data_IF_230200053750
#
_entry.id   IF_230200053750
#
_cell.length_a   1.000
_cell.length_b   1.000
_cell.length_c   1.000
_cell.angle_alpha   90.00
_cell.angle_beta   90.00
_cell.angle_gamma   90.00
#
_symmetry.space_group_name_H-M   'P 1'
#
loop_
_entity.id
_entity.type
_entity.pdbx_description
1 polymer ?
#
# COMPACT_ATOMS: atom_id res chain seq x y z
N UNK A 1 4.27 0.08 34.01
CA UNK A 1 5.23 0.89 33.33
C UNK A 1 6.57 0.20 33.15
N UNK A 2 6.74 -0.64 31.74
CA UNK A 2 7.96 -1.63 31.22
C UNK A 2 9.13 -0.32 30.83
N UNK A 3 10.22 -0.95 31.45
CA UNK A 3 11.11 0.38 30.89
C UNK A 3 11.77 -0.84 29.61
N UNK A 4 12.14 0.73 28.99
CA UNK A 4 12.50 0.61 27.25
C UNK A 4 13.51 -0.12 27.10
N UNK A 5 13.76 -1.52 27.11
CA UNK A 5 14.95 -2.53 27.03
C UNK A 5 15.27 -2.53 25.28
N UNK A 6 16.09 -1.94 25.22
CA UNK A 6 17.33 -1.76 24.64
C UNK A 6 17.86 -1.59 23.55
N UNK A 7 16.91 -2.21 22.28
CA UNK A 7 17.31 -2.03 20.69
C UNK A 7 17.49 -1.13 20.05
N UNK A 8 16.76 -0.10 20.15
CA UNK A 8 17.39 1.09 19.52
C UNK A 8 18.02 2.58 20.36
N UNK A 9 18.43 1.71 21.14
CA UNK A 9 19.15 2.89 22.59
C UNK A 9 19.60 4.43 22.16
N UNK A 10 19.75 5.02 20.68
CA UNK A 10 19.97 6.23 20.51
C UNK A 10 18.75 6.71 19.57
N UNK A 11 17.78 6.14 19.46
CA UNK A 11 16.37 6.58 18.35
C UNK A 11 15.69 6.61 18.90
N UNK A 12 14.27 7.43 18.67
CA UNK A 12 13.23 7.29 19.38
C UNK A 12 11.70 6.37 18.85
N UNK A 13 12.07 5.87 17.72
CA UNK A 13 11.38 4.83 17.19
C UNK A 13 12.18 4.37 16.27
N UNK A 14 11.50 3.46 15.58
CA UNK A 14 11.53 2.14 14.37
C UNK A 14 11.85 2.89 13.35
N UNK A 15 10.86 3.90 12.77
CA UNK A 15 10.89 4.98 11.22
C UNK A 15 11.72 5.55 11.54
N UNK A 16 12.34 6.49 12.51
CA UNK A 16 14.04 7.40 12.54
C UNK A 16 14.99 6.22 12.87
N UNK A 17 14.99 4.76 13.07
CA UNK A 17 15.83 4.21 13.01
C UNK A 17 15.99 3.72 11.10
N UNK A 18 15.06 3.22 10.75
CA UNK A 18 15.10 3.04 9.30
C UNK A 18 15.86 4.38 8.78
N UNK A 19 15.39 5.45 8.71
CA UNK A 19 15.70 6.73 8.24
C UNK A 19 17.56 6.81 8.30
N UNK A 20 17.78 6.71 9.35
CA UNK A 20 19.25 6.94 9.78
C UNK A 20 20.47 5.69 10.01
N UNK A 21 19.45 4.73 8.74
CA UNK A 21 20.47 3.84 8.09
C UNK A 21 20.36 4.37 6.58
N UNK A 22 19.88 5.28 6.16
CA UNK A 22 20.14 5.67 4.61
C UNK A 22 19.93 4.72 3.50
N UNK A 23 19.25 3.90 4.07
CA UNK A 23 18.97 2.56 3.05
C UNK A 23 17.99 2.09 2.35
N UNK A 24 16.90 3.31 2.54
CA UNK A 24 15.36 2.79 2.63
C UNK A 24 15.16 4.33 1.51
N UNK A 25 15.99 5.12 1.14
CA UNK A 25 15.04 6.56 0.80
C UNK A 25 14.33 6.58 -0.53
N UNK A 26 14.71 5.32 -1.32
CA UNK A 26 13.67 5.18 -2.81
C UNK A 26 12.72 3.53 -2.40
N UNK A 27 12.17 3.16 -3.45
CA UNK A 27 11.84 2.13 -3.63
C UNK A 27 12.64 1.15 -4.18
N UNK A 28 13.77 1.33 -5.04
CA UNK A 28 14.72 0.47 -5.23
C UNK A 28 15.60 0.03 -3.83
N UNK A 29 15.75 1.23 -3.45
CA UNK A 29 16.86 0.94 -2.12
C UNK A 29 16.11 -0.45 -1.49
N UNK A 30 14.62 0.17 -1.08
CA UNK A 30 14.18 -1.02 -0.43
C UNK A 30 14.27 -2.65 -1.02
N UNK A 31 14.12 -2.47 -1.91
CA UNK A 31 14.51 -3.87 -2.96
C UNK A 31 15.72 -4.59 -3.04
N UNK A 32 16.86 -3.92 -2.80
CA UNK A 32 18.61 -3.60 -3.02
C UNK A 32 18.46 -4.36 -1.32
N UNK A 33 17.74 -3.64 -0.25
CA UNK A 33 18.20 -4.00 1.11
C UNK A 33 17.02 -4.70 1.58
N UNK A 34 16.44 -5.48 0.81
CA UNK A 34 15.35 -6.40 1.78
C UNK A 34 15.87 -7.46 2.22
N UNK A 35 17.00 -7.80 2.82
CA UNK A 35 17.10 -8.91 3.57
C UNK A 35 17.86 -8.26 4.46
N UNK A 36 18.40 -7.10 4.71
CA UNK A 36 18.21 -5.88 5.72
C UNK A 36 16.78 -5.93 6.42
N UNK A 37 16.37 -4.94 5.62
CA UNK A 37 14.73 -4.79 6.33
C UNK A 37 14.37 -5.87 6.70
N UNK A 38 14.00 -7.05 6.40
CA UNK A 38 13.83 -8.23 7.10
C UNK A 38 14.11 -8.70 8.36
N UNK A 39 15.21 -8.55 8.50
CA UNK A 39 16.23 -8.70 9.99
C UNK A 39 15.65 -7.43 10.65
N UNK A 40 15.57 -6.37 10.47
CA UNK A 40 15.52 -5.22 11.24
C UNK A 40 14.16 -5.20 11.69
N UNK A 41 13.31 -6.04 10.97
CA UNK A 41 11.74 -6.42 11.34
C UNK A 41 11.54 -7.64 12.41
N UNK A 42 12.71 -8.18 12.01
CA UNK A 42 12.36 -9.37 13.08
C UNK A 42 12.55 -9.13 14.46
N UNK A 43 14.07 -7.84 14.50
CA UNK A 43 14.56 -7.98 15.56
C UNK A 43 14.13 -7.11 16.32
N UNK A 44 13.19 -5.96 15.84
CA UNK A 44 12.02 -5.43 16.44
C UNK A 44 11.06 -6.39 17.19
N UNK A 45 10.55 -7.47 16.35
CA UNK A 45 9.84 -8.39 16.32
C UNK A 45 9.78 -9.01 17.85
N UNK A 46 11.34 -9.56 18.22
CA UNK A 46 11.98 -9.99 19.31
C UNK A 46 12.22 -9.19 20.46
N UNK A 47 12.00 -7.87 20.50
CA UNK A 47 12.03 -6.67 21.28
C UNK A 47 10.89 -6.39 21.85
N UNK A 48 9.96 -6.75 21.11
CA UNK A 48 8.42 -6.51 21.51
C UNK A 48 8.20 -8.30 22.47
N UNK A 49 8.54 -8.75 22.26
CA UNK A 49 8.12 -10.72 22.39
C UNK A 49 7.03 -10.81 21.38
N UNK A 50 6.86 -10.53 20.49
CA UNK A 50 6.27 -10.97 19.23
C UNK A 50 6.23 -12.40 18.82
N UNK A 51 6.37 -13.62 19.48
CA UNK A 51 7.52 -15.01 18.84
C UNK A 51 6.45 -15.10 17.67
N UNK A 52 4.82 -15.18 18.05
CA UNK A 52 4.05 -15.60 16.53
C UNK A 52 4.41 -15.25 15.57
N UNK A 53 4.17 -13.68 15.48
CA UNK A 53 4.00 -12.81 14.66
C UNK A 53 5.58 -12.96 14.09
N UNK A 54 6.66 -13.09 14.61
CA UNK A 54 7.83 -13.74 13.90
C UNK A 54 7.75 -15.02 13.39
N UNK A 55 7.21 -15.98 13.88
CA UNK A 55 7.13 -17.25 13.36
C UNK A 55 6.20 -16.89 11.59
N UNK A 56 5.15 -16.33 11.92
CA UNK A 56 4.28 -16.05 10.52
C UNK A 56 5.29 -15.00 9.47
N UNK A 57 6.16 -14.41 10.00
CA UNK A 57 7.01 -13.74 9.07
C UNK A 57 8.07 -15.17 8.56
N UNK A 58 8.52 -15.89 9.14
CA UNK A 58 9.48 -16.82 8.59
C UNK A 58 8.90 -17.60 8.07
N UNK A 59 7.23 -17.97 7.79
CA UNK A 59 6.49 -18.85 7.05
C UNK A 59 5.98 -18.07 5.87
N UNK A 60 6.01 -16.89 5.81
CA UNK A 60 6.07 -15.92 5.01
C UNK A 60 7.10 -16.06 3.73
N UNK A 61 8.28 -15.75 4.42
CA UNK A 61 9.41 -15.90 3.90
C UNK A 61 9.56 -17.40 3.18
N UNK A 62 9.64 -18.83 3.77
CA UNK A 62 10.06 -19.64 3.22
C UNK A 62 8.54 -19.86 1.97
N UNK A 63 7.22 -19.72 2.41
CA UNK A 63 6.52 -19.57 1.13
C UNK A 63 6.93 -18.93 -0.16
N UNK A 64 7.14 -17.61 0.30
CA UNK A 64 7.85 -16.73 -0.98
C UNK A 64 8.93 -17.22 -1.56
N UNK A 65 9.80 -17.89 -1.61
CA UNK A 65 11.39 -17.96 -1.37
C UNK A 65 11.42 -18.10 -2.91
N UNK A 66 12.62 -17.50 -3.65
CA UNK A 66 12.44 -17.29 -5.13
C UNK A 66 11.07 -17.05 -5.97
N UNK A 67 10.52 -16.56 -5.41
CA UNK A 67 8.82 -15.94 -6.07
C UNK A 67 9.08 -14.12 -6.13
N UNK A 68 8.36 -13.97 -7.44
CA UNK A 68 9.01 -12.28 -7.47
C UNK A 68 7.18 -11.87 -8.00
N UNK A 69 7.32 -10.52 -7.67
CA UNK A 69 5.64 -9.73 -8.05
C UNK A 69 6.16 -9.35 -9.28
N UNK A 70 4.82 -9.22 -9.76
CA UNK A 70 4.08 -8.88 -11.37
C UNK A 70 5.20 -8.15 -12.46
N UNK A 71 6.17 -7.78 -11.39
CA UNK A 71 7.63 -6.95 -12.63
C UNK A 71 8.53 -7.78 -12.81
N UNK A 72 8.64 -9.02 -11.89
CA UNK A 72 9.49 -10.38 -12.05
C UNK A 72 10.66 -9.64 -11.94
N UNK A 73 11.18 -9.01 -10.68
CA UNK A 73 11.92 -8.13 -9.76
C UNK A 73 12.16 -7.96 -8.53
N UNK A 74 10.63 -7.49 -7.81
CA UNK A 74 10.69 -7.22 -6.40
C UNK A 74 10.47 -8.77 -6.05
N UNK A 75 10.96 -9.08 -4.80
CA UNK A 75 10.27 -10.01 -3.69
C UNK A 75 9.56 -10.62 -3.15
N UNK A 76 8.95 -11.43 -3.72
CA UNK A 76 7.13 -11.13 -3.94
C UNK A 76 6.59 -10.95 -2.05
N UNK A 77 7.42 -11.40 -1.23
CA UNK A 77 7.41 -11.07 0.52
C UNK A 77 7.49 -9.62 0.72
N UNK A 78 8.03 -8.98 0.00
CA UNK A 78 8.31 -7.77 0.38
C UNK A 78 6.53 -6.70 0.58
N UNK A 79 5.60 -7.34 0.09
CA UNK A 79 4.49 -6.65 0.20
C UNK A 79 4.21 -6.74 1.50
N UNK A 80 4.21 -7.79 2.37
CA UNK A 80 4.07 -8.25 3.83
C UNK A 80 4.99 -7.46 4.88
N UNK A 81 6.31 -7.12 4.24
CA UNK A 81 7.33 -6.74 5.59
C UNK A 81 7.26 -5.24 4.99
N UNK A 82 6.66 -4.58 3.62
CA UNK A 82 6.47 -2.68 3.79
C UNK A 82 5.59 -2.46 4.83
N UNK A 83 4.16 -3.46 4.72
CA UNK A 83 2.70 -3.33 5.42
C UNK A 83 2.92 -3.34 6.96
N UNK A 84 4.06 -4.17 7.09
CA UNK A 84 4.68 -4.70 8.56
C UNK A 84 5.35 -3.30 9.19
N UNK A 85 6.39 -2.82 8.48
CA UNK A 85 6.85 -1.54 8.57
C UNK A 85 6.06 -0.48 8.90
N UNK A 86 4.97 -0.16 7.81
CA UNK A 86 4.18 1.32 8.17
C UNK A 86 2.93 0.54 9.17
N UNK A 87 2.72 -0.58 9.59
CA UNK A 87 2.09 -0.85 10.73
C UNK A 87 2.59 -0.52 11.86
N UNK A 88 4.44 -0.85 12.12
CA UNK A 88 5.12 -0.80 13.26
C UNK A 88 5.16 0.70 13.59
N UNK A 89 5.26 1.59 12.55
CA UNK A 89 5.23 3.03 12.37
C UNK A 89 3.97 3.51 13.43
N UNK A 90 3.00 3.01 12.96
CA UNK A 90 1.76 3.23 13.33
C UNK A 90 1.87 3.51 15.27
N UNK A 91 2.15 2.34 15.37
CA UNK A 91 2.00 1.80 16.95
C UNK A 91 3.03 2.31 17.91
N UNK A 92 4.61 2.30 16.88
CA UNK A 92 5.58 3.21 17.85
C UNK A 92 5.30 5.03 17.70
N UNK A 93 4.16 5.43 16.89
CA UNK A 93 4.21 6.75 16.72
C UNK A 93 2.87 6.85 17.96
N UNK A 94 2.43 5.78 18.64
CA UNK A 94 1.14 5.88 19.69
C UNK A 94 -0.05 5.93 19.00
N UNK A 95 -0.27 5.25 17.78
CA UNK A 95 -1.80 5.44 17.45
C UNK A 95 -2.04 3.86 18.12
N UNK A 96 -3.44 4.12 18.95
CA UNK A 96 -4.06 3.29 19.55
C UNK A 96 -4.19 1.84 19.38
N UNK A 97 -3.60 0.55 19.70
CA UNK A 97 -4.18 -0.51 18.70
C UNK A 97 -3.96 -1.45 20.16
N UNK A 98 -4.85 -2.61 20.29
CA UNK A 98 -4.99 -3.18 21.43
C UNK A 98 -4.32 -4.95 21.12
N UNK A 99 -3.88 -4.86 20.22
CA UNK A 99 -3.39 -5.91 20.28
C UNK A 99 -2.55 -5.96 18.81
N UNK A 100 -0.88 -5.56 19.01
CA UNK A 100 -0.57 -5.36 18.24
C UNK A 100 0.23 -6.38 17.42
N UNK A 101 0.79 -7.69 17.69
CA UNK A 101 1.34 -8.89 17.42
C UNK A 101 -0.06 -9.42 16.92
N UNK A 102 -1.17 -9.28 17.15
CA UNK A 102 -2.41 -9.99 16.16
C UNK A 102 -2.76 -9.38 14.78
N UNK A 103 -2.24 -8.06 14.75
CA UNK A 103 -2.25 -7.60 13.70
C UNK A 103 -0.94 -7.79 12.62
N UNK A 104 0.08 -7.86 13.53
CA UNK A 104 1.81 -7.94 12.65
C UNK A 104 1.40 -10.15 12.15
N UNK A 105 0.48 -10.92 13.04
CA UNK A 105 0.12 -11.96 12.77
C UNK A 105 -0.36 -11.99 10.94
N UNK A 106 -1.67 -11.01 11.44
CA UNK A 106 -2.32 -11.12 9.92
C UNK A 106 -1.45 -10.83 8.62
N UNK A 107 -0.98 -9.63 9.10
CA UNK A 107 -0.20 -9.21 8.38
C UNK A 107 0.73 -9.87 7.34
N UNK A 108 1.53 -10.86 7.93
CA UNK A 108 2.24 -11.49 7.64
C UNK A 108 1.87 -12.59 6.86
N UNK A 109 0.50 -13.07 7.44
CA UNK A 109 -0.33 -14.37 7.08
C UNK A 109 -1.15 -14.24 5.83
N UNK A 110 -2.14 -12.89 5.56
CA UNK A 110 -3.31 -12.48 5.09
C UNK A 110 -3.32 -13.57 3.29
N UNK A 111 -2.16 -13.10 2.80
CA UNK A 111 -2.29 -14.11 1.39
C UNK A 111 -1.43 -15.56 1.06
N UNK A 112 -1.57 -16.57 2.36
CA UNK A 112 -0.94 -17.52 2.82
C UNK A 112 -2.22 -18.27 2.06
N UNK A 113 -3.14 -17.66 2.62
CA UNK A 113 -4.21 -19.36 2.10
C UNK A 113 -5.01 -18.48 0.84
N UNK A 114 -4.84 -17.52 -0.09
CA UNK A 114 -5.38 -17.00 -0.81
C UNK A 114 -4.05 -17.97 -1.81
N UNK A 115 -2.57 -17.67 -2.22
CA UNK A 115 -1.62 -17.62 -2.95
C UNK A 115 -1.30 -19.22 -2.79
N UNK A 116 -1.23 -19.76 -1.82
CA UNK A 116 -0.47 -21.00 -1.50
C UNK A 116 -1.09 -21.63 -0.79
N UNK A 117 -2.63 -21.93 -0.80
CA UNK A 117 -3.74 -23.01 0.36
C UNK A 117 -3.34 -23.08 1.18
N UNK A 118 -2.49 -22.36 2.50
CA UNK A 118 -2.32 -22.94 3.54
C UNK A 118 -3.10 -22.79 4.47
N UNK A 119 -4.54 -23.64 4.90
CA UNK A 119 -5.48 -24.19 5.52
C UNK A 119 -5.36 -23.23 7.23
N UNK A 120 -6.50 -23.04 7.50
CA UNK A 120 -6.52 -22.84 9.09
C UNK A 120 -5.73 -23.95 9.83
N UNK A 121 -6.14 -25.22 9.65
CA UNK A 121 -5.27 -26.39 10.52
C UNK A 121 -4.14 -26.40 9.90
N UNK A 122 -3.64 -26.53 8.85
CA UNK A 122 -2.34 -26.25 8.15
C UNK A 122 -1.09 -25.25 9.27
N UNK A 123 -1.73 -23.97 9.32
CA UNK A 123 -1.55 -23.11 10.15
C UNK A 123 -1.15 -23.10 11.59
N UNK A 124 -2.36 -24.12 12.18
CA UNK A 124 -2.71 -23.97 13.29
C UNK A 124 -1.45 -25.36 13.80
N UNK A 125 -1.06 -26.12 12.80
CA UNK A 125 0.19 -27.41 12.94
C UNK A 125 1.27 -26.72 12.92
N UNK A 126 1.66 -25.26 12.09
CA UNK A 126 2.74 -24.93 12.25
C UNK A 126 3.31 -24.42 13.57
N UNK A 127 2.17 -23.36 14.03
CA UNK A 127 2.46 -22.73 15.13
C UNK A 127 2.67 -23.88 16.35
N UNK A 128 1.07 -24.24 16.86
CA UNK A 128 1.09 -25.42 17.78
C UNK A 128 2.08 -26.17 17.96
N UNK A 129 2.48 -27.25 16.88
CA UNK A 129 3.57 -28.18 16.31
C UNK A 129 5.26 -27.82 16.50
N UNK A 130 5.02 -27.02 14.94
CA UNK A 130 6.16 -26.87 14.55
C UNK A 130 7.01 -25.27 15.66
N UNK A 131 5.97 -24.76 16.13
CA UNK A 131 6.92 -23.50 16.49
C UNK A 131 6.72 -24.22 18.09
N UNK A 132 5.71 -24.52 18.42
CA UNK A 132 5.63 -25.26 20.04
C UNK A 132 5.04 -24.12 20.60
N UNK A 133 4.42 -23.28 20.21
CA UNK A 133 3.34 -21.72 21.12
C UNK A 133 2.28 -23.02 21.83
N UNK A 134 2.54 -22.66 23.29
CA UNK A 134 1.46 -22.98 23.91
C UNK A 134 0.22 -22.65 24.27
N UNK A 135 -0.31 -21.48 24.19
CA UNK A 135 -1.12 -20.92 24.54
C UNK A 135 -2.59 -20.93 23.25
N UNK A 136 -2.91 -21.94 23.90
CA UNK A 136 -4.44 -22.06 22.69
C UNK A 136 -5.53 -21.33 22.35
N UNK A 137 -5.50 -20.44 23.85
CA UNK A 137 -6.62 -19.41 23.56
C UNK A 137 -5.99 -18.00 22.39
N UNK A 138 -4.41 -17.47 22.99
CA UNK A 138 -4.08 -16.68 21.87
C UNK A 138 -4.16 -17.28 20.30
N UNK A 139 -3.46 -18.78 20.38
CA UNK A 139 -3.29 -19.57 18.84
C UNK A 139 -4.97 -19.30 18.27
N UNK A 140 -5.60 -19.82 18.58
CA UNK A 140 -7.39 -19.44 18.58
C UNK A 140 -7.42 -18.32 18.19
N UNK A 141 -7.66 -17.08 18.68
CA UNK A 141 -7.79 -16.27 18.24
C UNK A 141 -6.98 -15.68 16.75
N UNK A 142 -5.44 -16.16 16.57
CA UNK A 142 -4.80 -15.72 15.05
C UNK A 142 -5.51 -16.64 14.71
N UNK A 143 -5.47 -17.83 14.51
CA UNK A 143 -6.42 -18.84 13.63
C UNK A 143 -7.81 -18.42 13.05
N UNK A 144 -8.37 -17.80 13.95
CA UNK A 144 -9.80 -17.22 13.75
C UNK A 144 -10.00 -16.11 12.71
N UNK A 145 -8.71 -15.15 13.47
CA UNK A 145 -8.90 -14.13 12.49
C UNK A 145 -8.02 -14.10 11.24
N UNK A 146 -7.14 -15.41 10.74
CA UNK A 146 -6.89 -15.93 9.15
C UNK A 146 -7.92 -16.38 8.68
N UNK A 147 -8.79 -17.27 9.49
CA UNK A 147 -9.73 -17.86 8.71
C UNK A 147 -10.62 -16.91 8.22
N UNK A 148 -10.56 -15.43 8.98
CA UNK A 148 -11.94 -14.62 8.64
C UNK A 148 -11.09 -13.52 7.39
N UNK A 149 -9.90 -13.47 7.28
CA UNK A 149 -9.41 -12.35 6.23
C UNK A 149 -8.54 -13.34 4.88
N UNK A 150 -8.68 -14.57 4.98
CA UNK A 150 -8.48 -15.44 4.07
C UNK A 150 -9.75 -15.99 3.05
N UNK A 151 -9.64 -14.96 1.39
CA UNK A 151 -10.88 -14.79 0.92
C UNK A 151 -11.06 -16.21 0.60
N UNK A 152 -10.24 -17.46 0.26
CA UNK A 152 -10.35 -18.49 -0.67
C UNK A 152 -8.75 -19.32 -0.23
N UNK A 153 -9.00 -20.25 -0.32
CA UNK A 153 -7.16 -21.18 -0.29
C UNK A 153 -7.16 -21.73 -1.62
N UNK A 154 -6.12 -21.10 -1.74
CA UNK A 154 -5.12 -21.82 -3.20
C UNK A 154 -5.73 -20.72 -3.97
N UNK A 155 -4.69 -20.63 -4.99
CA UNK A 155 -4.76 -19.68 -6.18
C UNK A 155 -5.88 -20.66 -7.10
N UNK A 156 -6.98 -19.56 -7.07
CA UNK A 156 -8.19 -20.62 -8.55
C UNK A 156 -9.26 -21.09 -7.09
N UNK A 157 -8.88 -21.81 -5.72
CA UNK A 157 -9.65 -22.02 -5.22
C UNK A 157 -11.23 -20.87 -5.18
N UNK A 158 -12.39 -21.88 -4.69
CA UNK A 158 -14.01 -21.26 -4.23
C UNK A 158 -13.77 -19.97 -3.47
N UNK A 159 -14.21 -18.66 -4.11
CA UNK A 159 -14.31 -17.45 -2.97
C UNK A 159 -15.44 -17.69 -1.60
N UNK A 160 -15.23 -17.47 -0.52
CA UNK A 160 -15.72 -17.74 1.01
C UNK A 160 -16.65 -16.84 0.58
N UNK A 161 -16.99 -15.80 0.05
CA UNK A 161 -17.93 -14.68 0.49
C UNK A 161 -18.26 -14.12 -0.69
N UNK A 162 -19.64 -13.90 -0.54
CA UNK A 162 -20.71 -14.05 -1.77
C UNK A 162 -20.44 -12.51 -2.72
N UNK A 163 -19.76 -11.68 -1.71
CA UNK A 163 -19.18 -10.35 -2.70
C UNK A 163 -17.95 -9.80 -1.91
N UNK A 164 -17.13 -8.55 -2.23
CA UNK A 164 -16.36 -7.93 -1.45
C UNK A 164 -17.08 -7.13 -0.83
N UNK A 165 -18.01 -6.63 -0.48
CA UNK A 165 -18.67 -6.26 0.65
C UNK A 165 -19.20 -6.98 1.50
N UNK A 166 -19.52 -8.25 1.88
CA UNK A 166 -19.22 -9.01 2.85
C UNK A 166 -18.16 -9.21 3.02
N UNK A 167 -17.11 -9.59 2.50
CA UNK A 167 -15.82 -9.96 2.80
C UNK A 167 -15.19 -8.82 3.36
N UNK A 168 -15.08 -7.16 2.74
CA UNK A 168 -14.50 -6.26 3.14
C UNK A 168 -15.39 -5.80 4.31
N UNK A 169 -16.56 -5.12 4.25
CA UNK A 169 -17.24 -4.79 5.60
C UNK A 169 -17.60 -5.94 6.00
N UNK A 170 -18.47 -6.71 6.07
CA UNK A 170 -19.19 -7.24 7.08
C UNK A 170 -18.15 -8.42 7.93
N UNK A 171 -17.43 -8.93 7.48
CA UNK A 171 -16.32 -10.18 7.85
C UNK A 171 -15.46 -9.70 8.49
N UNK A 172 -14.38 -8.46 7.69
CA UNK A 172 -13.46 -8.09 8.56
C UNK A 172 -13.98 -7.07 9.63
N UNK A 173 -14.40 -5.96 9.32
CA UNK A 173 -14.66 -5.21 10.51
C UNK A 173 -15.04 -5.46 12.09
N UNK A 174 -16.05 -6.95 12.18
CA UNK A 174 -16.10 -7.53 13.59
C UNK A 174 -14.86 -7.98 14.07
N UNK A 175 -13.71 -8.27 13.35
CA UNK A 175 -12.87 -8.82 14.73
C UNK A 175 -11.69 -7.69 14.40
N UNK A 176 -10.90 -7.57 15.27
CA UNK A 176 -10.29 -6.95 16.08
C UNK A 176 -8.89 -6.18 15.23
N UNK A 177 -8.48 -7.47 15.03
CA UNK A 177 -6.72 -7.16 13.69
C UNK A 177 -7.33 -7.33 12.58
N UNK A 178 -7.94 -7.81 12.00
CA UNK A 178 -8.58 -7.45 10.80
C UNK A 178 -8.78 -6.57 10.36
N UNK A 179 -9.27 -5.99 11.13
CA UNK A 179 -9.75 -4.33 11.11
C UNK A 179 -9.06 -3.57 10.46
N UNK A 180 -7.70 -3.50 11.17
CA UNK A 180 -6.42 -2.44 10.70
C UNK A 180 -5.90 -3.45 10.10
N UNK A 181 -5.45 -4.68 10.28
CA UNK A 181 -4.53 -5.49 8.87
C UNK A 181 -5.12 -5.43 7.58
N UNK A 182 -6.44 -4.89 7.25
CA UNK A 182 -6.75 -4.97 5.85
C UNK A 182 -7.07 -3.40 5.69
N UNK A 183 -7.10 -2.57 6.76
CA UNK A 183 -6.58 -1.36 5.99
C UNK A 183 -5.42 -1.24 5.60
N UNK A 184 -4.64 -1.38 5.88
CA UNK A 184 -2.95 -1.47 5.58
C UNK A 184 -3.17 -1.83 4.55
N UNK A 185 -3.33 -3.34 4.49
CA UNK A 185 -3.35 -3.93 3.09
C UNK A 185 -3.98 -2.68 1.56
N UNK A 186 -4.90 -2.49 2.26
CA UNK A 186 -5.44 -1.41 1.23
C UNK A 186 -4.68 -0.22 1.17
N UNK A 187 -4.19 0.87 1.65
CA UNK A 187 -3.43 1.65 1.82
C UNK A 187 -1.83 0.80 1.00
N UNK A 188 -1.50 0.59 1.55
CA UNK A 188 -0.37 -0.62 0.35
C UNK A 188 -0.67 -0.67 -0.95
N UNK A 189 -2.06 -1.21 -0.98
CA UNK A 189 -2.16 -1.42 -2.95
C UNK A 189 -2.81 -0.41 -3.14
N UNK A 190 -3.22 0.42 -2.89
CA UNK A 190 -3.42 1.62 -3.96
C UNK A 190 -2.15 2.43 -4.02
N UNK A 191 -0.92 2.46 -3.19
CA UNK A 191 0.12 3.11 -3.47
C UNK A 191 0.96 1.97 -4.53
N UNK A 192 0.78 1.23 -4.11
CA UNK A 192 1.57 0.04 -5.42
C UNK A 192 0.88 -0.08 -6.74
N UNK A 193 -0.09 -0.24 -6.68
CA UNK A 193 -0.89 -0.43 -8.04
C UNK A 193 -0.74 0.80 -9.46
N UNK A 194 0.12 1.99 -9.01
CA UNK A 194 0.62 2.27 -10.29
C UNK A 194 1.65 1.95 -10.75
N UNK A 195 1.14 1.75 -11.88
CA UNK A 195 2.40 0.93 -13.06
C UNK A 195 1.96 -0.71 -13.21
N UNK A 196 0.58 -0.98 -12.64
CA UNK A 196 0.54 -2.42 -13.00
C UNK A 196 -0.96 -2.40 -13.88
N UNK A 197 -0.42 -3.75 -15.12
CA UNK A 197 -0.93 -3.98 -16.25
C UNK A 197 -2.01 -5.04 -15.08
N UNK A 198 -3.19 -4.79 -16.51
CA UNK A 198 -4.16 -6.39 -16.56
C UNK A 198 -3.39 -7.63 -16.46
N UNK A 199 -4.00 -8.26 -17.10
CA UNK A 199 -3.35 -9.86 -17.83
C UNK A 199 -3.10 -9.81 -18.99
N UNK A 200 -3.57 -8.83 -19.25
CA UNK A 200 -3.54 -8.69 -20.66
C UNK A 200 -2.54 -7.79 -21.20
N UNK A 201 -1.61 -6.38 -20.00
CA UNK A 201 -0.92 -5.96 -20.46
C UNK A 201 -1.27 -4.38 -21.23
N UNK A 202 -2.76 -3.81 -21.19
CA UNK A 202 -3.14 -2.97 -21.72
C UNK A 202 -3.60 -1.85 -21.13
N UNK A 203 -4.48 -1.93 -20.15
CA UNK A 203 -5.64 -1.19 -19.18
C UNK A 203 -4.74 -0.60 -17.75
N UNK A 204 -3.69 -0.50 -17.51
CA UNK A 204 -3.29 -0.28 -15.74
C UNK A 204 -4.29 1.14 -15.27
N UNK A 205 -4.69 2.23 -16.18
CA UNK A 205 -5.15 3.13 -15.85
C UNK A 205 -6.28 2.21 -15.06
N UNK A 206 -7.30 1.88 -15.94
CA UNK A 206 -8.54 1.22 -15.76
C UNK A 206 -8.65 0.05 -14.46
N UNK A 207 -7.93 -0.78 -14.30
CA UNK A 207 -8.25 -1.67 -13.30
C UNK A 207 -7.25 -0.42 -11.83
N UNK A 208 -6.31 0.46 -11.87
CA UNK A 208 -6.39 1.22 -10.86
C UNK A 208 -7.81 2.15 -10.64
N UNK A 209 -7.70 2.76 -11.38
CA UNK A 209 -9.25 3.50 -11.14
C UNK A 209 -10.71 2.25 -10.59
N UNK A 210 -11.11 1.32 -10.96
CA UNK A 210 -11.95 0.38 -10.54
C UNK A 210 -11.30 0.27 -8.99
N UNK A 211 -9.97 -0.51 -8.82
CA UNK A 211 -9.58 -0.54 -7.37
C UNK A 211 -10.08 0.49 -6.20
N UNK A 212 -9.35 1.72 -7.05
CA UNK A 212 -9.52 3.16 -5.81
C UNK A 212 -11.41 3.25 -5.82
N UNK A 213 -12.06 3.49 -6.90
CA UNK A 213 -13.58 3.53 -6.35
C UNK A 213 -14.45 2.91 -5.88
N UNK A 214 -13.58 1.28 -5.98
CA UNK A 214 -13.84 0.19 -5.18
C UNK A 214 -13.50 0.45 -3.53
N UNK A 215 -12.64 0.57 -3.42
CA UNK A 215 -12.12 1.06 -2.20
C UNK A 215 -12.68 2.25 -1.23
N UNK A 216 -13.06 3.65 -2.36
CA UNK A 216 -13.32 4.65 -1.51
C UNK A 216 -14.91 4.33 -0.97
N UNK A 217 -15.64 3.89 -2.15
CA UNK A 217 -17.15 3.12 -1.81
C UNK A 217 -17.33 2.68 -0.36
N UNK A 218 -16.27 1.95 -0.44
CA UNK A 218 -16.54 0.71 1.01
C UNK A 218 -16.02 1.12 2.30
N UNK A 219 -14.94 2.05 2.29
CA UNK A 219 -13.99 3.06 3.24
C UNK A 219 -14.67 3.57 4.43
N UNK A 220 -15.50 4.67 3.81
CA UNK A 220 -16.23 5.12 4.32
C UNK A 220 -17.22 4.42 5.70
N UNK A 221 -18.19 3.22 5.32
CA UNK A 221 -18.84 2.51 5.92
C UNK A 221 -17.92 2.00 6.89
N UNK A 222 -16.75 1.30 6.41
CA UNK A 222 -16.21 0.27 6.96
C UNK A 222 -15.29 0.87 8.19
N UNK A 223 -14.87 2.12 8.72
CA UNK A 223 -14.11 3.29 9.35
C UNK A 223 -15.18 3.60 10.42
N UNK A 224 -16.80 4.07 9.63
CA UNK A 224 -17.60 4.29 11.21
C UNK A 224 -17.84 2.76 11.67
N UNK A 225 -18.17 1.42 10.86
CA UNK A 225 -18.82 0.47 11.98
C UNK A 225 -17.18 -0.36 12.87
N UNK A 226 -16.62 -0.07 11.99
CA UNK A 226 -14.96 -0.98 12.71
C UNK A 226 -14.47 0.34 14.28
N UNK A 227 -14.87 1.32 13.89
CA UNK A 227 -14.64 2.01 14.93
C UNK A 227 -16.17 2.03 16.37
N UNK A 228 -16.94 2.27 15.66
CA UNK A 228 -18.10 1.28 16.29
C UNK A 228 -17.87 0.12 17.73
N UNK A 229 -17.31 -0.88 16.87
CA UNK A 229 -17.28 -2.35 17.33
C UNK A 229 -15.81 -2.50 18.11
N UNK A 230 -15.16 -1.51 18.03
CA UNK A 230 -13.36 -1.73 18.25
C UNK A 230 -13.52 0.01 18.72
N UNK A 231 -14.46 0.35 19.61
CA UNK A 231 -13.63 1.98 19.65
C UNK A 231 -12.57 2.29 20.42
N UNK A 232 -11.82 1.74 21.05
CA UNK A 232 -10.34 2.38 21.93
C UNK A 232 -9.34 2.16 20.02
N UNK A 233 -9.47 1.83 18.93
CA UNK A 233 -8.67 1.66 17.79
C UNK A 233 -9.29 2.91 16.69
N UNK A 234 -10.58 3.73 17.46
CA UNK A 234 -10.90 5.07 16.15
C UNK A 234 -10.29 5.51 15.45
N UNK A 235 -8.93 6.07 16.31
CA UNK A 235 -8.15 6.94 15.78
C UNK A 235 -7.21 5.93 14.97
N UNK A 236 -7.16 5.27 14.99
CA UNK A 236 -6.04 4.55 14.02
C UNK A 236 -6.87 3.89 12.52
N UNK A 237 -8.06 3.83 12.41
CA UNK A 237 -8.82 3.83 11.59
C UNK A 237 -8.99 5.26 10.84
N UNK A 238 -9.43 6.32 11.09
CA UNK A 238 -9.40 7.63 11.13
C UNK A 238 -8.11 7.76 9.80
N UNK A 239 -6.77 7.43 11.10
CA UNK A 239 -5.44 8.00 10.45
C UNK A 239 -4.88 7.22 9.22
N UNK A 240 -5.16 5.94 9.09
CA UNK A 240 -5.70 4.83 7.75
C UNK A 240 -6.65 5.40 6.62
N UNK A 241 -8.07 5.64 7.23
CA UNK A 241 -8.55 5.98 5.43
C UNK A 241 -8.46 7.45 5.39
N UNK A 242 -7.59 8.07 6.43
CA UNK A 242 -6.90 9.98 5.64
C UNK A 242 -5.99 9.42 4.55
N UNK A 243 -4.69 8.14 5.18
CA UNK A 243 -3.93 7.80 4.11
C UNK A 243 -4.57 7.11 2.82
N UNK A 244 -5.19 6.70 2.99
CA UNK A 244 -5.79 6.03 1.70
C UNK A 244 -6.72 6.99 0.80
N UNK A 245 -7.37 8.24 1.53
CA UNK A 245 -8.09 9.03 0.72
C UNK A 245 -6.84 10.13 0.20
N UNK A 246 -5.95 10.14 1.00
CA UNK A 246 -4.17 10.99 0.19
C UNK A 246 -3.96 10.13 -1.15
N UNK A 247 -3.70 9.16 -0.86
CA UNK A 247 -2.71 8.54 -1.80
C UNK A 247 -3.62 7.75 -3.00
N UNK A 248 -5.32 7.72 -2.35
CA UNK A 248 -5.93 7.69 -3.66
C UNK A 248 -6.19 9.18 -4.47
N UNK A 249 -6.17 10.09 -3.87
CA UNK A 249 -6.11 11.11 -4.92
C UNK A 249 -4.95 11.64 -5.56
N UNK A 250 -3.81 11.12 -5.10
CA UNK A 250 -2.62 11.47 -5.53
C UNK A 250 -2.83 10.08 -7.18
N UNK A 251 -3.41 9.12 -6.69
CA UNK A 251 -3.22 8.18 -7.68
C UNK A 251 -4.10 8.55 -9.05
N UNK A 252 -5.53 8.95 -8.47
CA UNK A 252 -6.80 9.65 -9.37
C UNK A 252 -6.08 10.60 -10.25
N UNK A 253 -5.02 11.70 -9.45
CA UNK A 253 -4.62 12.91 -10.21
C UNK A 253 -3.89 12.46 -11.69
N UNK A 254 -2.85 11.21 -11.49
CA UNK A 254 -2.65 10.49 -12.70
C UNK A 254 -3.26 10.56 -13.22
N UNK A 255 -4.01 9.85 -13.55
CA UNK A 255 -4.92 8.90 -14.52
C UNK A 255 -6.02 10.17 -14.83
N UNK A 256 -6.32 11.19 -14.70
CA UNK A 256 -7.62 12.10 -15.20
C UNK A 256 -6.03 13.38 -15.65
N UNK A 257 -4.84 13.78 -15.04
CA UNK A 257 -4.88 15.02 -15.21
C UNK A 257 -3.28 14.60 -16.12
N UNK A 258 -3.17 14.80 -17.19
CA UNK A 258 -2.36 14.35 -18.20
C UNK A 258 -0.88 14.96 -18.18
N UNK A 259 -0.39 15.14 -16.82
CA UNK A 259 1.01 15.76 -16.39
C UNK A 259 1.16 17.49 -16.27
N UNK A 260 0.26 17.64 -15.33
CA UNK A 260 0.35 19.10 -14.68
C UNK A 260 1.25 18.59 -13.15
N UNK A 261 1.35 20.04 -12.83
CA UNK A 261 2.32 19.55 -11.06
C UNK A 261 0.96 19.49 -10.20
N UNK A 262 0.90 18.83 -9.50
CA UNK A 262 -0.48 18.63 -8.59
C UNK A 262 -0.48 19.81 -7.43
N UNK A 263 0.63 20.30 -6.91
CA UNK A 263 1.06 21.63 -6.05
C UNK A 263 2.55 22.36 -6.41
N UNK A 264 2.55 23.25 -6.39
CA UNK A 264 3.92 24.00 -6.89
C UNK A 264 4.97 23.78 -5.24
N UNK A 265 4.40 23.34 -4.19
CA UNK A 265 5.22 22.93 -3.44
C UNK A 265 5.07 21.10 -3.10
N UNK A 266 6.56 20.69 -3.32
CA UNK A 266 6.42 19.53 -3.39
C UNK A 266 6.33 18.85 -1.82
N UNK A 267 5.56 19.60 -0.85
CA UNK A 267 5.51 18.90 0.76
C UNK A 267 4.47 17.67 1.39
N UNK A 268 4.41 17.04 0.30
CA UNK A 268 3.82 15.62 -0.14
C UNK A 268 3.60 15.55 1.58
N UNK A 269 4.85 15.50 2.36
CA UNK A 269 4.91 14.59 3.67
C UNK A 269 4.37 15.67 4.82
N UNK A 270 4.01 16.75 4.37
CA UNK A 270 3.05 17.75 5.69
C UNK A 270 1.75 17.35 5.33
N UNK A 271 1.36 16.78 4.41
CA UNK A 271 0.09 16.39 3.97
C UNK A 271 -0.26 14.87 4.72
N UNK A 272 0.42 14.23 5.40
CA UNK A 272 0.16 13.11 5.97
C UNK A 272 -0.20 12.95 7.75
N UNK A 273 -0.94 12.10 7.91
CA UNK A 273 -1.38 12.24 9.44
C UNK A 273 0.14 12.47 10.58
N UNK A 274 0.52 13.46 11.25
CA UNK A 274 1.75 13.59 12.33
C UNK A 274 1.74 11.87 12.83
N UNK A 275 1.12 10.96 13.24
CA UNK A 275 1.16 9.56 14.03
C UNK A 275 1.66 8.94 12.56
N UNK A 276 3.08 7.79 12.58
CA UNK A 276 2.70 6.64 12.17
C UNK A 276 3.11 6.93 10.36
N UNK A 277 3.06 7.67 9.87
CA UNK A 277 3.61 8.10 8.77
C UNK A 277 4.61 9.36 8.12
N UNK A 278 4.88 10.20 9.16
CA UNK A 278 5.55 11.22 8.64
C UNK A 278 7.03 10.79 9.11
N UNK A 279 7.38 10.25 9.65
CA UNK A 279 8.63 9.76 10.04
C UNK A 279 9.06 8.51 9.24
N UNK A 280 8.40 8.37 8.09
CA UNK A 280 8.79 6.81 7.42
C UNK A 280 9.74 7.68 6.73
N UNK A 281 10.83 6.63 6.00
CA UNK A 281 12.13 7.12 5.06
C UNK A 281 11.29 7.10 3.72
N UNK A 282 11.40 7.70 2.70
CA UNK A 282 10.76 8.63 1.64
C UNK A 282 10.26 7.10 0.44
N UNK A 283 11.11 6.33 0.69
CA UNK A 283 10.96 5.10 0.12
C UNK A 283 9.71 4.11 0.41
N UNK A 284 9.37 4.42 2.08
CA UNK A 284 8.34 4.07 2.57
C UNK A 284 6.98 4.70 2.82
N UNK A 285 7.52 6.08 2.84
CA UNK A 285 6.24 7.13 2.68
C UNK A 285 5.50 7.27 2.09
N UNK A 286 3.88 6.61 1.59
CA UNK A 286 2.85 6.40 1.14
C UNK A 286 2.78 6.89 0.00
N UNK A 287 2.88 8.93 -0.20
CA UNK A 287 2.34 10.18 -1.01
C UNK A 287 3.78 9.99 -1.56
N UNK A 288 5.00 9.89 -0.85
CA UNK A 288 6.09 10.12 -1.81
C UNK A 288 6.38 9.00 -2.56
N UNK A 289 6.22 7.76 -2.29
CA UNK A 289 6.10 6.23 -2.75
C UNK A 289 5.30 6.33 -4.19
N UNK A 290 3.76 6.68 -3.84
CA UNK A 290 3.07 6.77 -4.85
C UNK A 290 3.56 7.69 -6.01
N UNK A 291 4.07 9.17 -5.55
CA UNK A 291 4.67 10.44 -6.40
C UNK A 291 5.52 10.01 -7.44
N UNK A 292 6.42 9.28 -6.98
CA UNK A 292 7.88 8.44 -7.69
C UNK A 292 7.69 7.55 -8.30
N UNK A 293 6.70 6.62 -8.28
CA UNK A 293 5.81 5.68 -9.04
C UNK A 293 5.23 6.54 -10.23
N UNK A 294 4.02 7.51 -10.29
CA UNK A 294 3.81 8.11 -10.45
C UNK A 294 4.92 8.73 -11.86
N UNK A 295 5.73 9.61 -11.44
CA UNK A 295 6.83 9.83 -12.18
C UNK A 295 8.07 8.99 -13.13
N UNK A 296 7.71 8.39 -12.32
CA UNK A 296 8.66 7.09 -13.04
C UNK A 296 8.02 5.84 -14.46
N UNK A 297 6.62 6.37 -14.35
CA UNK A 297 5.36 5.14 -14.70
C UNK A 297 5.02 6.51 -16.34
N UNK A 298 5.78 7.65 -15.88
CA UNK A 298 4.93 8.61 -16.44
C UNK A 298 5.32 9.70 -16.94
N UNK A 299 6.59 9.89 -17.36
CA UNK A 299 7.71 10.66 -17.32
C UNK A 299 7.64 12.03 -18.44
N UNK A 300 6.81 11.67 -19.35
CA UNK A 300 5.89 12.42 -20.31
C UNK A 300 5.39 13.81 -19.77
N UNK A 301 4.82 13.04 -18.40
CA UNK A 301 3.94 14.27 -18.02
C UNK A 301 4.24 14.82 -17.09
N UNK A 302 5.59 15.05 -17.10
CA UNK A 302 6.56 15.74 -15.73
C UNK A 302 7.62 16.52 -16.61
N UNK A 303 7.90 16.40 -17.54
CA UNK A 303 8.86 16.92 -18.46
C UNK A 303 8.20 17.75 -19.37
N UNK A 304 6.93 17.78 -19.69
CA UNK A 304 6.89 19.42 -20.66
C UNK A 304 6.72 20.77 -20.30
N UNK A 305 6.97 21.16 -19.22
CA UNK A 305 6.88 22.38 -18.69
C UNK A 305 8.42 22.90 -18.47
N UNK A 306 9.35 21.88 -18.84
CA UNK A 306 11.20 22.41 -18.63
C UNK A 306 11.29 22.88 -20.17
N UNK A 307 10.39 23.07 -21.41
CA UNK A 307 10.60 23.51 -22.54
C UNK A 307 10.42 25.02 -22.92
N UNK A 308 8.99 24.90 -22.44
CA UNK A 308 7.93 26.08 -22.28
C UNK A 308 8.51 27.71 -21.80
N UNK A 309 9.20 26.87 -20.43
CA UNK A 309 10.03 28.44 -19.85
C UNK A 309 11.31 28.86 -20.16
N UNK A 310 11.67 27.85 -21.31
CA UNK A 310 12.81 28.70 -22.01
C UNK A 310 12.40 29.32 -23.28
N UNK A 311 10.95 28.70 -24.10
CA UNK A 311 10.66 29.28 -25.00
C UNK A 311 10.08 30.58 -24.87
N UNK A 312 9.95 31.65 -23.59
CA UNK A 312 9.49 32.88 -23.07
C UNK A 312 10.99 34.26 -23.09
N UNK A 313 12.05 33.86 -24.08
CA UNK A 313 12.76 34.66 -24.63
C UNK A 313 12.96 34.70 -26.12
N UNK A 314 11.66 35.91 -26.44
CA UNK A 314 11.78 36.12 -27.70
C UNK A 314 10.58 37.28 -28.04
N UNK A 315 11.53 38.46 -27.98
CA UNK A 315 11.29 39.51 -29.43
C UNK A 315 9.84 40.30 -29.01
N UNK A 316 10.39 41.67 -27.98
CA UNK A 316 10.50 42.70 -28.10
C UNK A 316 10.62 43.50 -29.75
N UNK A 317 10.31 43.21 -31.00
CA UNK A 317 10.51 43.84 -31.92
C UNK A 317 8.71 44.42 -32.38
N UNK A 318 9.46 45.75 -32.68
CA UNK A 318 8.39 46.39 -33.78
C UNK A 318 7.76 45.95 -34.70
N UNK A 319 7.01 46.35 -35.28
CA UNK A 319 6.33 46.08 -36.47
C UNK A 319 4.79 45.92 -36.78
N UNK A 320 4.57 47.54 -37.18
CA UNK A 320 3.09 47.53 -37.74
C UNK A 320 2.87 46.93 -39.06
N UNK A 321 1.29 46.75 -39.44
CA UNK A 321 0.92 46.90 -40.28
C UNK A 321 -0.07 45.84 -41.34
N UNK A 322 -1.20 45.74 -41.44
CA UNK A 322 -1.53 45.97 -42.75
C UNK A 322 -2.50 44.24 -43.33
N UNK A 323 -3.56 44.19 -42.70
CA UNK A 323 -4.55 43.37 -44.04
C UNK A 323 -5.20 42.56 -44.80
N UNK A 324 -5.90 41.39 -44.34
CA UNK A 324 -6.81 41.24 -45.43
C UNK A 324 -6.52 39.78 -46.71
N UNK A 325 -7.58 38.87 -46.09
CA UNK A 325 -7.12 37.96 -47.02
C UNK A 325 -8.09 36.81 -46.99
N UNK A 326 -9.26 36.59 -47.55
CA UNK A 326 -10.68 35.33 -47.65
C UNK A 326 -10.70 34.64 -48.35
N UNK A 327 -11.02 33.55 -47.80
CA UNK A 327 -11.40 32.50 -48.70
C UNK A 327 -10.79 30.74 -48.85
N UNK A 328 -12.03 29.97 -48.66
CA UNK A 328 -11.58 28.35 -48.63
C UNK A 328 -11.87 27.62 -47.82
N UNK A 329 -13.65 27.36 -47.72
CA UNK A 329 -14.48 25.87 -47.80
C UNK A 329 -13.63 24.75 -48.50
N UNK A 330 -13.37 23.61 -47.83
CA UNK A 330 -13.66 22.29 -48.01
C UNK A 330 -13.84 21.63 -46.74
N UNK A 331 -15.09 21.11 -47.15
CA UNK A 331 -15.31 19.57 -46.54
C UNK A 331 -14.56 18.73 -47.14
N UNK A 332 -14.07 17.48 -46.31
CA UNK A 332 -13.74 16.12 -46.68
C UNK A 332 -14.28 15.50 -45.59
N UNK A 333 -15.22 14.60 -45.96
CA UNK A 333 -15.91 13.28 -45.44
C UNK A 333 -14.82 12.47 -45.71
N UNK A 334 -14.43 11.49 -44.93
CA UNK A 334 -13.75 10.23 -44.87
C UNK A 334 -14.28 9.10 -43.89
N UNK A 335 -15.11 8.04 -44.48
CA UNK A 335 -15.78 6.43 -44.67
C UNK A 335 -14.86 5.99 -43.06
N UNK A 336 -15.70 5.31 -41.89
CA UNK A 336 -15.48 4.73 -41.39
C UNK A 336 -15.93 3.37 -41.99
N UNK A 337 -14.68 2.49 -41.87
CA UNK A 337 -15.28 0.91 -42.30
C UNK A 337 -15.79 0.39 -41.18
N UNK A 338 -17.17 -0.34 -41.25
CA UNK A 338 -17.38 -1.13 -40.35
C UNK A 338 -16.41 -2.79 -40.48
N UNK A 339 -16.40 -3.42 -38.94
CA UNK A 339 -15.71 -4.83 -39.31
C UNK A 339 -16.74 -5.59 -38.50
N UNK A 340 -17.67 -6.26 -39.31
CA UNK A 340 -18.55 -7.47 -39.01
C UNK A 340 -18.03 -8.75 -38.71
N UNK A 341 -18.46 -9.26 -37.42
CA UNK A 341 -18.37 -10.54 -36.60
C UNK A 341 -17.53 -11.71 -37.51
#
# INVERSE_FOLDING_TARGET
>A
MFERGGLFRKRDSFAEYLTSTGRYDTEQDIVENFDSLVLDVRKWLKAKNYGHAEALLDLVLDKKDGLTRKDGKTPSALHEVTQAVWFISCVEDGLPVEDPAGVLSLIFSHDLGEDFGVTTQDLWHYLHVEKAFADDEQLQEIIDDYDVISKRWGKGGPERYANEYQYFHIAQHQRRNNSIAKLIDRAHNITTMIGVKDEEGEQEKAVMMKYIAKTLTLLGDYVRDASQVHPKQAETYEALQYVIDRVSQVSRYYVVDTGKVMVEDDELRSSMPDKGFLKLPNGFHPLIFAAERIRLTYPETHLAQKQDLNGVESSAVSGSGGSAGAGGDQDVAGDIPEVTK
#
